data_IF_273663049992
#
_entry.id   IF_273663049992
#
_cell.length_a   1.000
_cell.length_b   1.000
_cell.length_c   1.000
_cell.angle_alpha   90.00
_cell.angle_beta   90.00
_cell.angle_gamma   90.00
#
_symmetry.space_group_name_H-M   'P 1'
#
loop_
_entity.id
_entity.type
_entity.pdbx_description
1 polymer ?
#
# COMPACT_ATOMS: atom_id res chain seq x y z
N UNK A 1 -1.32 -8.96 43.56
CA UNK A 1 -0.68 -9.06 42.88
C UNK A 1 -0.35 -7.26 42.22
N UNK A 2 -0.10 -6.42 42.50
CA UNK A 2 -0.43 -5.25 41.76
C UNK A 2 1.06 -4.61 40.32
N UNK A 3 0.26 -4.74 39.58
CA UNK A 3 1.06 -4.48 37.93
C UNK A 3 1.53 -3.63 38.45
N UNK A 4 3.12 -3.44 38.11
CA UNK A 4 4.32 -2.57 38.04
C UNK A 4 3.66 -1.67 36.66
N UNK A 5 2.80 -1.09 36.78
CA UNK A 5 2.62 0.37 35.82
C UNK A 5 4.27 1.07 35.67
N UNK A 6 5.24 0.55 34.09
CA UNK A 6 6.63 1.06 34.05
C UNK A 6 6.43 2.92 33.78
N UNK A 7 6.34 3.63 35.09
CA UNK A 7 6.25 4.95 35.16
C UNK A 7 7.23 5.65 33.78
N UNK A 8 6.48 6.27 32.89
CA UNK A 8 6.84 7.15 31.79
C UNK A 8 7.51 8.23 32.73
N UNK A 9 8.57 8.98 32.48
CA UNK A 9 9.27 10.13 33.24
C UNK A 9 8.73 11.23 33.59
N UNK A 10 7.65 11.55 33.52
CA UNK A 10 6.37 12.33 34.24
C UNK A 10 7.06 13.72 34.16
N UNK A 11 6.68 15.02 33.17
CA UNK A 11 7.25 16.13 34.04
C UNK A 11 6.62 16.60 35.16
N UNK A 12 7.80 17.24 36.19
CA UNK A 12 7.33 18.11 37.17
C UNK A 12 6.49 19.44 36.48
N UNK A 13 5.41 19.28 37.43
CA UNK A 13 3.89 20.09 37.51
C UNK A 13 3.93 21.22 38.96
N UNK A 14 4.29 22.39 38.34
CA UNK A 14 4.51 23.32 39.19
C UNK A 14 2.76 23.68 40.17
N UNK A 15 2.21 23.29 41.28
CA UNK A 15 1.08 23.34 41.85
C UNK A 15 1.10 25.11 42.08
N UNK A 16 2.21 25.68 42.63
CA UNK A 16 2.46 27.28 42.73
C UNK A 16 3.58 27.37 42.08
N UNK A 17 3.56 28.96 42.16
CA UNK A 17 4.16 29.83 41.37
C UNK A 17 5.81 29.94 42.43
N UNK A 18 6.82 30.03 42.42
CA UNK A 18 8.11 30.16 42.57
C UNK A 18 8.66 31.48 42.37
N UNK A 19 8.21 32.83 43.07
CA UNK A 19 9.10 33.68 42.14
C UNK A 19 9.85 34.53 42.73
N UNK A 20 10.82 33.65 42.80
CA UNK A 20 12.66 34.08 43.31
C UNK A 20 12.74 34.69 44.45
N UNK A 21 13.69 35.01 44.96
CA UNK A 21 14.04 36.02 45.54
C UNK A 21 13.42 37.38 45.13
N UNK A 22 13.87 38.21 44.40
CA UNK A 22 13.31 39.43 43.96
C UNK A 22 12.10 39.04 43.32
N UNK A 23 11.02 38.76 43.98
CA UNK A 23 10.00 38.79 43.74
C UNK A 23 8.85 39.90 42.95
N UNK A 24 9.30 40.57 43.34
CA UNK A 24 8.89 42.07 42.24
C UNK A 24 9.60 42.39 40.73
N UNK A 25 10.44 42.35 40.63
CA UNK A 25 11.66 42.00 39.41
C UNK A 25 11.42 40.59 38.35
N UNK A 26 11.21 39.50 39.05
CA UNK A 26 10.58 38.33 38.65
C UNK A 26 9.06 38.45 38.24
N UNK A 27 7.73 38.97 38.69
CA UNK A 27 6.64 39.37 38.27
C UNK A 27 6.73 40.80 37.47
N UNK A 28 7.48 41.49 37.76
CA UNK A 28 7.40 42.36 36.66
C UNK A 28 7.70 42.34 35.01
N UNK A 29 8.78 41.38 35.27
CA UNK A 29 9.95 40.66 33.92
C UNK A 29 8.46 39.69 32.87
N UNK A 30 7.68 38.94 34.22
CA UNK A 30 7.04 37.93 33.56
C UNK A 30 5.44 38.25 32.90
N UNK A 31 5.02 39.90 33.28
CA UNK A 31 4.18 40.53 32.80
C UNK A 31 4.41 41.27 31.45
N UNK A 32 5.83 41.65 31.40
CA UNK A 32 6.35 42.11 29.85
C UNK A 32 6.35 41.01 29.05
N UNK A 33 7.43 40.14 29.56
CA UNK A 33 7.50 39.12 28.26
C UNK A 33 5.97 38.75 27.87
N UNK A 34 5.18 38.27 28.34
CA UNK A 34 4.15 37.66 28.24
C UNK A 34 3.14 38.45 27.47
N UNK A 35 3.53 39.64 27.46
CA UNK A 35 2.36 40.69 26.72
C UNK A 35 3.45 40.98 25.26
N UNK A 36 4.03 41.37 25.60
CA UNK A 36 5.36 41.24 24.32
C UNK A 36 4.75 40.02 23.38
N UNK A 37 5.27 38.51 23.96
CA UNK A 37 4.77 37.21 23.77
C UNK A 37 3.87 37.83 22.87
N UNK A 38 2.60 37.57 22.82
CA UNK A 38 1.23 38.21 22.95
C UNK A 38 0.78 38.96 21.80
N UNK A 39 1.46 40.07 21.56
CA UNK A 39 1.48 40.86 20.11
C UNK A 39 2.78 40.48 19.20
N UNK A 40 3.46 39.41 19.54
CA UNK A 40 4.19 38.78 18.55
C UNK A 40 5.65 39.58 18.30
N UNK A 41 5.32 40.41 19.42
CA UNK A 41 7.17 41.43 19.40
C UNK A 41 8.32 40.41 20.06
N UNK A 42 8.82 39.15 19.32
CA UNK A 42 9.60 38.09 19.74
C UNK A 42 11.10 39.07 20.35
N UNK A 43 11.54 39.43 19.67
CA UNK A 43 12.78 40.37 20.06
C UNK A 43 12.44 41.28 21.51
N UNK A 44 11.52 41.84 21.85
CA UNK A 44 11.27 42.67 23.08
C UNK A 44 10.98 41.81 24.21
N UNK A 45 10.03 40.25 23.50
CA UNK A 45 9.58 39.01 24.82
C UNK A 45 10.85 38.44 25.04
N UNK A 46 11.93 38.30 23.75
CA UNK A 46 13.25 37.48 24.50
C UNK A 46 14.08 38.55 25.30
N UNK A 47 14.19 39.86 25.37
CA UNK A 47 14.64 40.60 26.36
C UNK A 47 14.17 40.40 28.13
N UNK A 48 13.29 40.43 28.07
CA UNK A 48 12.26 40.41 29.65
C UNK A 48 11.95 38.99 29.94
N UNK A 49 12.16 38.02 28.67
CA UNK A 49 12.08 36.31 29.07
C UNK A 49 13.33 35.98 29.76
N UNK A 50 14.37 37.01 29.24
CA UNK A 50 15.84 36.61 29.61
C UNK A 50 16.23 36.85 31.10
N UNK A 51 15.89 38.00 31.50
CA UNK A 51 15.74 38.91 32.68
C UNK A 51 14.41 38.09 33.68
N UNK A 52 13.75 37.24 33.62
CA UNK A 52 12.61 36.78 34.08
C UNK A 52 13.92 35.43 34.11
N UNK A 53 14.12 34.63 33.78
CA UNK A 53 15.41 33.40 34.00
C UNK A 53 16.31 33.89 34.82
N UNK A 54 16.46 34.96 35.01
CA UNK A 54 18.32 35.25 35.63
C UNK A 54 17.15 35.63 37.32
N UNK A 55 15.99 35.70 37.26
CA UNK A 55 16.02 36.67 38.58
C UNK A 55 14.51 35.44 38.95
N UNK A 56 14.08 34.49 38.75
CA UNK A 56 12.97 33.16 39.17
C UNK A 56 13.30 32.06 37.85
N UNK A 57 14.08 31.39 38.17
CA UNK A 57 14.46 30.52 36.73
C UNK A 57 13.44 29.28 37.15
N UNK A 58 13.01 29.19 38.52
CA UNK A 58 12.36 28.04 39.05
C UNK A 58 10.52 28.68 38.78
N UNK A 59 10.64 29.83 38.91
CA UNK A 59 9.25 30.32 37.80
C UNK A 59 8.07 29.67 38.30
N UNK A 60 8.41 28.39 37.15
CA UNK A 60 6.59 27.61 36.59
C UNK A 60 7.95 26.74 35.14
N UNK A 61 7.61 25.62 35.42
CA UNK A 61 8.50 25.17 34.05
C UNK A 61 7.76 25.51 32.81
N UNK A 62 6.51 26.06 32.51
CA UNK A 62 5.92 26.97 31.54
C UNK A 62 7.17 28.56 31.21
N UNK A 63 8.12 28.62 32.09
CA UNK A 63 8.91 29.80 31.33
C UNK A 63 9.72 29.27 30.55
N UNK A 64 10.28 28.29 30.44
CA UNK A 64 11.02 27.09 29.54
C UNK A 64 10.47 27.20 28.09
N UNK A 65 9.07 26.71 28.47
CA UNK A 65 8.44 26.44 27.18
C UNK A 65 8.03 27.72 26.30
N UNK A 66 7.41 29.01 27.23
CA UNK A 66 7.54 30.19 26.41
C UNK A 66 8.94 30.69 25.86
N UNK A 67 10.23 30.66 26.44
CA UNK A 67 11.12 30.72 25.93
C UNK A 67 11.80 29.91 25.07
N UNK A 68 11.25 28.94 24.69
CA UNK A 68 11.75 27.94 23.42
C UNK A 68 10.70 28.41 22.44
N UNK A 69 9.52 29.17 22.68
CA UNK A 69 8.85 29.30 21.39
C UNK A 69 9.02 30.68 21.38
N UNK A 70 9.72 31.58 21.89
CA UNK A 70 10.23 32.96 21.30
C UNK A 70 11.02 33.03 20.57
N UNK A 71 12.09 32.18 21.55
CA UNK A 71 13.40 31.79 20.64
C UNK A 71 13.15 31.21 18.68
N UNK A 72 12.08 30.30 19.06
CA UNK A 72 11.71 29.56 17.74
C UNK A 72 11.04 30.42 16.29
N UNK A 73 10.44 31.38 16.97
CA UNK A 73 9.77 32.27 16.51
C UNK A 73 11.07 33.38 15.64
N UNK A 74 11.87 33.58 16.66
CA UNK A 74 12.78 34.42 15.86
C UNK A 74 13.74 33.69 14.99
N UNK A 75 14.17 32.49 15.36
CA UNK A 75 15.34 31.58 14.18
C UNK A 75 13.60 31.14 13.00
N UNK A 76 12.64 31.28 13.28
CA UNK A 76 11.70 30.92 11.84
C UNK A 76 12.38 32.50 10.92
N UNK A 77 12.18 33.85 11.47
CA UNK A 77 12.41 34.61 10.82
C UNK A 77 14.11 35.29 10.18
N UNK A 78 14.55 34.52 11.02
CA UNK A 78 16.23 34.52 10.03
C UNK A 78 16.43 33.28 9.84
N UNK A 79 16.25 32.02 9.53
CA UNK A 79 15.76 31.10 8.42
C UNK A 79 15.47 31.38 7.09
N UNK A 80 14.22 32.64 7.14
CA UNK A 80 13.60 33.07 6.14
C UNK A 80 14.45 34.45 5.31
N UNK A 81 15.09 35.10 6.20
CA UNK A 81 15.88 36.12 5.97
C UNK A 81 17.41 35.13 5.82
N UNK A 82 17.57 33.91 5.65
CA UNK A 82 18.99 33.59 5.11
C UNK A 82 20.38 34.29 6.05
N UNK A 83 19.81 34.68 7.48
CA UNK A 83 21.05 35.30 8.59
C UNK A 83 22.11 34.41 8.77
N UNK A 84 23.06 34.52 9.48
CA UNK A 84 23.98 33.59 9.26
C UNK A 84 24.12 33.94 11.28
N UNK A 85 22.74 34.91 11.77
CA UNK A 85 22.74 34.73 13.11
C UNK A 85 21.36 33.32 13.40
N UNK A 86 21.11 33.05 12.44
CA UNK A 86 20.02 31.79 12.75
C UNK A 86 20.70 30.47 13.84
N UNK A 87 22.16 30.26 13.47
CA UNK A 87 22.37 29.58 14.55
C UNK A 87 22.86 29.92 15.68
N UNK A 88 23.06 30.99 16.19
CA UNK A 88 22.99 31.48 17.45
C UNK A 88 21.68 31.38 18.27
N UNK A 89 20.43 31.52 17.43
CA UNK A 89 19.04 31.85 18.10
C UNK A 89 19.01 30.04 18.19
N UNK A 90 19.48 29.57 17.39
CA UNK A 90 19.39 27.68 17.46
C UNK A 90 19.98 27.27 18.83
N UNK A 91 21.32 27.43 19.07
CA UNK A 91 22.04 27.20 20.27
C UNK A 91 21.46 28.10 21.16
N UNK A 92 21.24 29.02 21.22
CA UNK A 92 20.07 29.48 22.56
C UNK A 92 19.35 28.70 23.01
N UNK A 93 18.10 28.03 21.85
CA UNK A 93 16.85 27.34 22.35
C UNK A 93 17.61 25.77 23.04
N UNK A 94 18.92 25.66 22.63
CA UNK A 94 19.04 24.45 23.26
C UNK A 94 19.59 24.36 24.77
N UNK A 95 20.81 25.79 25.22
CA UNK A 95 20.44 26.21 26.21
C UNK A 95 19.38 26.59 27.07
N UNK A 96 18.23 26.74 26.82
CA UNK A 96 16.95 26.86 27.20
C UNK A 96 16.30 25.57 27.70
N UNK A 97 16.59 24.96 26.83
CA UNK A 97 15.99 23.08 27.08
C UNK A 97 17.50 22.64 28.02
N UNK A 98 19.07 22.99 27.97
CA UNK A 98 19.77 22.25 29.57
C UNK A 98 19.22 23.40 30.66
N UNK A 99 18.49 24.32 30.53
CA UNK A 99 18.23 25.08 31.55
C UNK A 99 16.95 24.79 32.28
N UNK A 100 16.24 24.05 31.26
CA UNK A 100 14.95 23.11 31.64
C UNK A 100 15.00 22.41 32.56
N UNK A 101 15.84 21.69 32.13
CA UNK A 101 16.59 20.29 32.70
C UNK A 101 17.07 20.73 34.16
N UNK A 102 18.06 21.13 34.10
CA UNK A 102 18.70 21.65 35.20
C UNK A 102 17.60 22.25 36.05
N UNK A 103 16.88 22.62 36.20
CA UNK A 103 15.41 23.23 37.17
C UNK A 103 14.59 22.71 37.81
N UNK A 104 14.28 21.38 36.61
CA UNK A 104 12.59 20.66 36.73
C UNK A 104 12.91 19.00 36.30
N UNK A 105 14.19 18.93 35.91
CA UNK A 105 14.63 17.57 35.58
C UNK A 105 14.33 16.90 34.18
N UNK A 106 14.68 15.81 34.02
CA UNK A 106 14.54 15.37 32.60
C UNK A 106 13.69 14.01 32.05
N UNK A 107 12.10 15.03 31.91
CA UNK A 107 11.00 14.51 31.59
C UNK A 107 10.94 14.00 29.57
N UNK A 108 10.17 13.01 29.79
CA UNK A 108 10.45 12.25 28.02
C UNK A 108 9.55 13.94 27.44
N UNK A 109 8.60 14.57 27.73
CA UNK A 109 7.99 16.30 27.00
C UNK A 109 9.22 16.81 26.54
N UNK A 110 10.26 16.75 27.59
CA UNK A 110 11.15 17.94 27.11
C UNK A 110 12.31 17.28 26.48
N UNK A 111 12.68 15.54 26.29
CA UNK A 111 13.14 14.67 25.25
C UNK A 111 12.52 15.10 23.58
N UNK A 112 10.89 15.15 23.69
CA UNK A 112 10.07 14.80 22.88
C UNK A 112 10.52 16.44 21.62
N UNK A 113 9.94 17.65 22.33
CA UNK A 113 10.12 18.78 21.86
C UNK A 113 11.47 19.24 21.37
N UNK A 114 12.75 18.74 21.99
CA UNK A 114 14.14 19.12 21.72
C UNK A 114 14.36 18.08 20.93
N UNK A 115 14.24 17.05 20.24
CA UNK A 115 14.17 15.90 19.13
C UNK A 115 13.94 16.89 18.18
N UNK A 116 12.71 16.89 18.00
CA UNK A 116 11.49 18.08 17.19
C UNK A 116 11.96 18.96 16.73
N UNK A 117 13.05 20.25 17.88
CA UNK A 117 13.33 21.41 17.08
C UNK A 117 14.77 21.11 16.63
N UNK A 118 15.66 19.54 16.89
CA UNK A 118 17.12 19.40 16.63
C UNK A 118 16.73 18.80 15.27
N UNK A 119 15.73 18.32 14.47
CA UNK A 119 15.24 18.05 13.42
C UNK A 119 14.36 19.22 12.45
N UNK A 120 13.80 20.00 12.72
CA UNK A 120 13.27 21.10 12.19
C UNK A 120 14.52 22.66 11.75
N UNK A 121 15.44 22.38 12.90
CA UNK A 121 16.48 23.64 12.68
C UNK A 121 17.98 23.12 12.55
N UNK A 122 18.75 21.98 13.06
CA UNK A 122 19.62 21.14 12.79
C UNK A 122 20.16 20.42 11.68
N UNK A 123 19.62 20.47 10.20
CA UNK A 123 19.35 19.57 9.32
C UNK A 123 20.95 19.04 9.30
N UNK A 124 22.02 19.14 9.80
CA UNK A 124 23.09 19.08 9.02
C UNK A 124 24.30 17.96 10.32
N UNK A 125 24.06 18.01 11.73
CA UNK A 125 24.22 17.59 12.58
C UNK A 125 23.74 16.64 13.55
N UNK A 126 22.25 16.99 13.58
CA UNK A 126 21.37 16.85 15.13
C UNK A 126 21.31 15.45 15.13
N UNK A 127 21.07 14.88 13.57
CA UNK A 127 20.08 13.18 13.63
C UNK A 127 20.85 12.30 14.71
N UNK A 128 21.86 12.07 14.99
CA UNK A 128 22.38 11.12 15.79
C UNK A 128 21.85 11.61 17.53
N UNK A 129 21.99 12.93 18.44
CA UNK A 129 21.15 13.42 19.23
C UNK A 129 19.49 12.87 19.16
N UNK A 130 18.89 13.80 18.03
CA UNK A 130 17.28 13.27 17.83
C UNK A 130 17.14 11.98 17.52
N UNK A 131 18.06 10.68 16.94
CA UNK A 131 17.52 9.29 17.13
C UNK A 131 17.71 9.06 18.56
N UNK A 132 18.15 9.55 19.66
CA UNK A 132 18.66 8.60 21.04
C UNK A 132 17.46 9.54 21.79
N UNK A 133 17.03 10.73 21.22
CA UNK A 133 16.10 11.04 22.24
C UNK A 133 14.45 10.29 21.54
N UNK A 134 14.39 10.37 20.82
CA UNK A 134 12.91 9.89 20.27
C UNK A 134 13.30 8.36 20.08
N UNK A 135 14.15 7.77 19.79
CA UNK A 135 14.25 6.19 20.57
C UNK A 135 13.28 6.03 21.85
N UNK A 136 14.41 6.15 23.02
CA UNK A 136 13.72 6.61 24.01
C UNK A 136 12.04 7.07 24.31
N UNK A 137 11.75 8.25 23.46
CA UNK A 137 10.56 8.57 23.44
C UNK A 137 9.46 7.79 22.88
N UNK A 138 9.77 7.00 21.46
CA UNK A 138 8.58 6.66 21.04
C UNK A 138 8.55 4.66 21.74
N UNK A 139 9.64 4.57 22.67
CA UNK A 139 9.88 3.37 23.15
C UNK A 139 8.95 3.34 24.58
N UNK A 140 8.92 4.57 25.62
CA UNK A 140 8.52 4.34 27.01
C UNK A 140 7.58 5.79 26.69
N UNK A 141 7.07 6.38 25.82
CA UNK A 141 6.21 7.67 26.35
C UNK A 141 5.48 8.15 24.68
N UNK A 142 5.22 7.33 24.00
CA UNK A 142 4.50 7.39 22.35
C UNK A 142 3.54 7.96 21.99
N UNK A 143 2.75 8.02 23.35
CA UNK A 143 1.43 9.39 23.29
C UNK A 143 2.12 10.58 23.05
N UNK A 144 3.05 11.12 23.66
CA UNK A 144 3.60 12.42 23.55
C UNK A 144 4.23 13.01 21.95
N UNK A 145 4.32 11.63 21.19
CA UNK A 145 4.28 11.86 19.99
C UNK A 145 3.28 12.22 18.81
N UNK A 146 3.71 13.19 18.27
CA UNK A 146 2.77 13.21 16.88
C UNK A 146 2.97 12.47 15.67
N UNK A 147 2.26 12.94 14.42
CA UNK A 147 2.93 12.66 13.06
C UNK A 147 3.55 12.55 12.38
N UNK A 148 4.44 14.68 12.61
CA UNK A 148 5.26 15.08 12.60
C UNK A 148 6.50 13.97 12.98
N UNK A 149 6.50 13.94 14.46
CA UNK A 149 7.91 13.33 15.41
C UNK A 149 7.87 12.16 14.61
N UNK A 150 6.82 10.89 14.24
CA UNK A 150 7.10 10.13 13.68
C UNK A 150 8.11 10.60 12.40
N UNK A 151 7.42 11.81 11.48
CA UNK A 151 8.32 11.90 10.15
C UNK A 151 9.85 11.92 10.51
N UNK A 152 9.77 13.02 11.57
CA UNK A 152 11.32 13.10 11.94
C UNK A 152 12.32 12.12 12.70
N UNK A 153 11.72 11.32 12.89
CA UNK A 153 12.51 10.10 13.52
C UNK A 153 12.51 9.31 12.42
N UNK A 154 11.69 9.14 11.28
CA UNK A 154 12.27 8.61 10.28
C UNK A 154 13.21 8.96 9.71
N UNK A 155 13.46 10.52 9.41
CA UNK A 155 15.02 11.09 8.81
C UNK A 155 15.95 10.54 9.35
N UNK A 156 16.21 10.69 10.79
CA UNK A 156 16.90 9.92 11.66
C UNK A 156 17.56 8.86 11.69
N UNK A 157 16.50 7.46 11.69
CA UNK A 157 16.76 6.56 11.65
C UNK A 157 17.20 6.66 9.91
N UNK A 158 16.85 7.01 8.68
CA UNK A 158 18.11 6.96 7.60
C UNK A 158 19.28 7.67 7.68
N UNK A 159 19.15 8.64 8.17
CA UNK A 159 20.79 9.04 8.61
C UNK A 159 22.05 8.14 9.52
N UNK A 160 20.96 7.40 10.41
CA UNK A 160 21.69 6.13 11.11
C UNK A 160 22.62 5.54 10.31
N UNK A 161 21.16 4.84 9.54
CA UNK A 161 21.51 3.69 8.88
C UNK A 161 22.48 3.65 7.46
N UNK A 162 22.69 4.62 6.72
CA UNK A 162 23.31 5.86 5.56
C UNK A 162 24.98 5.67 6.52
N UNK A 163 25.36 5.96 7.58
CA UNK A 163 26.10 6.05 8.92
C UNK A 163 26.43 4.78 9.31
N UNK A 164 25.99 3.80 8.76
CA UNK A 164 26.53 2.85 9.35
C UNK A 164 26.48 2.92 11.09
N UNK A 165 25.48 3.38 11.69
CA UNK A 165 25.41 3.52 12.97
C UNK A 165 24.59 2.86 13.47
N UNK A 166 23.65 2.38 12.92
CA UNK A 166 22.35 1.09 13.37
C UNK A 166 22.20 0.18 11.49
N UNK A 167 21.80 -0.92 11.58
CA UNK A 167 21.68 -2.15 10.55
C UNK A 167 20.23 -1.93 10.29
N UNK A 168 20.05 -2.93 9.46
CA UNK A 168 18.66 -3.17 8.73
C UNK A 168 17.66 -3.54 9.57
N UNK A 169 18.11 -4.25 10.31
CA UNK A 169 17.37 -4.68 11.43
C UNK A 169 16.58 -3.78 12.31
N UNK A 170 17.52 -3.05 13.37
CA UNK A 170 16.79 -1.87 13.98
C UNK A 170 16.58 -1.08 13.09
N UNK A 171 16.39 -0.48 12.04
CA UNK A 171 16.01 0.23 11.38
C UNK A 171 14.42 -0.32 10.89
N UNK A 172 14.28 -1.53 10.67
CA UNK A 172 12.94 -2.01 10.78
C UNK A 172 12.25 -2.34 11.76
N UNK A 173 12.63 -2.55 12.72
CA UNK A 173 12.17 -2.84 14.46
C UNK A 173 11.47 -1.13 14.57
N UNK A 174 12.39 -0.28 14.45
CA UNK A 174 11.73 1.15 14.63
C UNK A 174 10.76 1.60 13.59
N UNK A 175 11.08 0.97 12.54
CA UNK A 175 9.29 0.97 11.54
C UNK A 175 8.46 0.35 11.93
N UNK A 176 8.51 -0.83 12.79
CA UNK A 176 7.37 -1.55 13.22
C UNK A 176 6.47 -1.01 14.45
N UNK A 177 7.49 -0.33 15.37
CA UNK A 177 7.01 0.48 16.51
C UNK A 177 6.62 1.58 16.13
N UNK A 178 7.04 2.37 15.00
CA UNK A 178 5.63 3.51 13.98
C UNK A 178 5.35 2.94 13.75
N UNK A 179 4.89 2.10 12.98
CA UNK A 179 3.37 1.73 11.95
C UNK A 179 2.31 1.09 13.16
N UNK A 180 3.04 0.61 14.59
CA UNK A 180 2.40 0.45 15.21
C UNK A 180 1.56 2.02 16.17
N UNK A 181 2.15 2.56 16.06
CA UNK A 181 1.59 3.74 16.87
C UNK A 181 0.42 5.04 15.56
N UNK A 182 1.02 4.96 14.21
CA UNK A 182 -0.01 4.89 13.41
C UNK A 182 -1.39 4.37 13.54
N UNK A 183 -1.10 2.86 13.27
CA UNK A 183 -2.47 2.06 13.55
C UNK A 183 -2.92 2.39 14.71
N UNK A 184 -2.34 2.31 15.69
CA UNK A 184 -3.26 3.10 16.60
C UNK A 184 -4.11 4.09 16.94
N UNK A 185 -3.12 5.03 16.20
CA UNK A 185 -4.18 6.24 16.41
C UNK A 185 -5.39 6.43 15.55
N UNK A 186 -5.05 5.86 13.99
CA UNK A 186 -6.11 5.80 12.95
C UNK A 186 -7.26 5.18 13.35
N UNK A 187 -6.70 3.75 14.26
CA UNK A 187 -7.99 2.88 14.81
C UNK A 187 -9.08 3.98 15.99
N UNK A 188 -8.05 5.27 16.52
CA UNK A 188 -8.99 5.95 17.46
C UNK A 188 -9.34 7.20 16.98
N UNK A 189 -9.48 7.18 15.64
CA UNK A 189 -10.07 8.13 14.98
C UNK A 189 -9.29 9.30 15.23
N UNK A 190 -8.02 9.70 15.66
CA UNK A 190 -7.23 10.31 16.55
C UNK A 190 -6.18 11.51 15.11
N UNK A 191 -6.72 12.05 14.51
CA UNK A 191 -6.30 12.93 13.17
C UNK A 191 -6.04 11.76 12.05
N UNK A 192 -6.96 10.68 12.06
CA UNK A 192 -6.68 9.44 11.02
C UNK A 192 -6.21 9.78 9.65
N UNK A 193 -6.69 10.81 9.05
CA UNK A 193 -5.99 11.15 7.41
C UNK A 193 -4.53 11.25 7.61
N UNK A 194 -4.12 12.11 8.98
CA UNK A 194 -2.37 12.41 9.09
C UNK A 194 -1.94 10.98 9.21
N UNK A 195 -2.21 10.64 9.47
CA UNK A 195 -1.48 8.86 10.74
C UNK A 195 -1.62 8.39 9.38
N UNK A 196 -2.17 8.24 8.38
CA UNK A 196 -2.82 7.74 7.22
C UNK A 196 -1.67 8.07 6.39
N UNK A 197 -1.33 9.61 6.01
CA UNK A 197 -0.46 10.03 5.21
C UNK A 197 0.85 9.74 5.59
N UNK A 198 1.44 9.03 6.98
CA UNK A 198 2.48 9.31 7.70
C UNK A 198 3.03 7.50 7.44
N UNK A 199 1.57 6.73 7.74
CA UNK A 199 2.29 5.23 7.45
C UNK A 199 2.72 5.05 5.86
N UNK A 200 1.38 5.65 5.11
CA UNK A 200 2.31 5.63 3.65
C UNK A 200 3.46 6.25 3.33
N UNK A 201 4.01 7.13 4.06
CA UNK A 201 5.69 7.68 3.90
C UNK A 201 6.46 6.32 4.64
N UNK A 202 6.15 5.72 5.70
CA UNK A 202 6.88 5.15 6.19
C UNK A 202 7.14 3.29 5.67
N UNK A 203 6.32 3.09 5.10
CA UNK A 203 6.36 2.06 3.81
C UNK A 203 6.95 2.19 3.04
N UNK A 204 7.07 3.53 2.53
CA UNK A 204 7.86 3.59 1.31
C UNK A 204 9.59 4.02 1.52
N UNK A 205 9.81 4.52 2.84
CA UNK A 205 10.97 4.68 3.31
C UNK A 205 11.93 3.75 3.69
N UNK A 206 11.34 2.65 4.13
CA UNK A 206 12.04 1.22 4.25
C UNK A 206 12.20 0.24 3.15
N UNK A 207 12.25 0.38 1.97
CA UNK A 207 12.82 -0.07 0.36
C UNK A 207 14.22 -0.46 0.97
N UNK A 208 15.00 0.48 1.38
CA UNK A 208 16.49 0.29 1.53
C UNK A 208 17.05 -1.18 2.19
N UNK A 209 15.96 -1.65 2.85
CA UNK A 209 15.99 -2.37 3.85
C UNK A 209 15.24 -4.26 3.89
N UNK A 210 14.00 -3.43 2.93
CA UNK A 210 12.86 -4.19 3.66
C UNK A 210 12.97 -4.85 1.72
N UNK A 211 13.39 -6.00 1.62
CA UNK A 211 13.38 -7.14 0.66
C UNK A 211 11.98 -7.68 1.23
N UNK A 212 11.28 -8.51 0.23
CA UNK A 212 9.78 -8.59 0.14
C UNK A 212 9.79 -10.60 1.10
N UNK A 213 11.17 -10.88 1.40
CA UNK A 213 11.48 -11.64 1.84
C UNK A 213 11.50 -11.52 3.55
N UNK A 214 12.37 -10.17 3.59
CA UNK A 214 12.68 -9.87 5.22
C UNK A 214 10.95 -9.25 5.48
N UNK A 215 9.89 -9.00 5.01
CA UNK A 215 8.90 -8.17 4.82
C UNK A 215 7.57 -9.25 5.23
N UNK A 216 8.25 -10.29 4.54
CA UNK A 216 7.32 -11.67 4.72
C UNK A 216 7.85 -12.46 6.04
N UNK A 217 8.74 -12.11 6.31
CA UNK A 217 9.29 -13.01 7.86
C UNK A 217 8.65 -12.05 8.78
N UNK A 218 8.98 -10.76 8.62
CA UNK A 218 8.40 -9.98 9.71
C UNK A 218 6.72 -9.75 9.93
N UNK A 219 5.88 -9.70 8.82
CA UNK A 219 4.44 -9.90 9.02
C UNK A 219 4.23 -11.40 8.97
N UNK A 220 5.16 -12.41 9.16
CA UNK A 220 4.68 -13.54 9.37
C UNK A 220 4.65 -14.08 10.52
N UNK A 221 5.43 -13.13 11.22
CA UNK A 221 5.56 -13.74 12.90
C UNK A 221 4.20 -12.88 13.55
N UNK A 222 3.90 -11.87 12.86
CA UNK A 222 2.48 -11.51 13.02
C UNK A 222 1.22 -11.85 13.10
N UNK A 223 1.33 -12.39 11.96
CA UNK A 223 0.21 -13.51 11.66
C UNK A 223 0.02 -14.25 12.13
N UNK A 224 1.47 -14.57 12.68
CA UNK A 224 1.01 -16.13 13.59
C UNK A 224 0.64 -15.80 15.07
N UNK A 225 0.35 -14.57 15.59
CA UNK A 225 0.40 -14.26 16.83
C UNK A 225 -0.92 -13.82 16.56
N UNK A 226 -1.66 -14.01 15.99
CA UNK A 226 -3.15 -13.49 16.13
C UNK A 226 -3.90 -13.28 14.35
N UNK A 227 -3.68 -15.21 13.89
CA UNK A 227 -4.12 -15.14 12.25
C UNK A 227 -5.61 -15.48 12.10
N UNK A 228 -6.85 -15.27 12.98
CA UNK A 228 -7.75 -14.57 13.02
C UNK A 228 -8.27 -13.37 12.87
N UNK A 229 -7.48 -12.39 13.48
CA UNK A 229 -7.72 -11.21 13.10
C UNK A 229 -8.01 -10.60 11.86
N UNK A 230 -8.83 -10.11 11.71
CA UNK A 230 -9.18 -9.77 10.18
C UNK A 230 -8.50 -8.51 10.21
N UNK A 231 -8.51 -7.84 10.77
CA UNK A 231 -7.92 -5.92 11.13
C UNK A 231 -6.45 -6.43 10.64
N UNK A 232 -6.17 -7.47 11.41
CA UNK A 232 -4.72 -7.23 11.07
C UNK A 232 -4.39 -7.96 9.75
N UNK A 233 -5.16 -8.80 9.66
CA UNK A 233 -4.89 -9.60 8.23
C UNK A 233 -4.95 -8.41 6.99
N UNK A 234 -6.07 -7.53 7.10
CA UNK A 234 -5.81 -6.53 6.21
C UNK A 234 -4.51 -5.96 6.13
N UNK A 235 -4.48 -5.15 7.68
CA UNK A 235 -3.06 -3.92 7.49
C UNK A 235 -1.68 -5.11 6.96
N UNK A 236 -1.39 -6.25 7.12
CA UNK A 236 -0.60 -7.18 6.64
C UNK A 236 -0.51 -6.72 5.09
N UNK A 237 -1.54 -7.70 4.59
CA UNK A 237 -2.43 -7.60 3.92
C UNK A 237 -1.73 -6.30 2.41
N UNK A 238 -2.29 -5.02 2.89
CA UNK A 238 -2.19 -3.75 2.52
C UNK A 238 -0.48 -3.31 2.18
N UNK A 239 0.10 -3.70 3.71
CA UNK A 239 1.52 -3.26 3.63
C UNK A 239 2.73 -4.18 2.82
N UNK A 240 2.41 -5.59 2.45
CA UNK A 240 3.20 -6.27 1.27
C UNK A 240 2.58 -5.51 0.34
N UNK A 241 1.48 -5.01 -0.01
CA UNK A 241 0.36 -4.82 -1.53
C UNK A 241 1.69 -3.62 -1.32
N UNK A 242 1.51 -2.37 -0.80
CA UNK A 242 2.29 -1.29 -0.93
C UNK A 242 3.76 -1.23 -1.23
N UNK A 243 4.34 -1.84 -0.49
CA UNK A 243 6.03 -2.59 -1.28
C UNK A 243 5.59 -3.55 -2.39
N UNK A 244 5.13 -3.46 -2.81
CA UNK A 244 5.07 -4.57 -4.04
C UNK A 244 5.22 -6.13 -3.76
N UNK A 245 4.92 -6.66 -2.95
CA UNK A 245 5.30 -7.85 -2.71
C UNK A 245 4.39 -8.89 -2.74
N UNK A 246 3.51 -8.82 -3.88
CA UNK A 246 2.76 -9.65 -3.97
C UNK A 246 2.46 -10.89 -4.53
N UNK A 247 3.63 -11.47 -5.03
CA UNK A 247 4.22 -12.93 -5.09
C UNK A 247 4.79 -13.77 -3.90
N UNK A 248 4.70 -12.79 -2.55
CA UNK A 248 5.19 -13.25 -1.34
C UNK A 248 4.05 -14.68 -1.18
N UNK A 249 4.37 -15.21 -0.19
CA UNK A 249 3.38 -16.76 0.12
C UNK A 249 2.53 -16.55 0.92
N UNK A 250 2.91 -15.51 2.19
CA UNK A 250 1.88 -14.41 2.82
C UNK A 250 0.93 -13.91 2.18
N UNK A 251 1.67 -12.75 1.14
CA UNK A 251 0.81 -12.11 0.87
C UNK A 251 -0.43 -13.24 -0.19
N UNK A 252 -0.16 -14.24 -0.89
CA UNK A 252 -0.83 -14.83 -1.26
C UNK A 252 -2.27 -15.66 -0.54
N UNK A 253 -1.59 -16.15 0.63
CA UNK A 253 -2.35 -16.46 1.88
C UNK A 253 -3.69 -15.62 1.92
N UNK A 254 -3.11 -14.29 2.22
CA UNK A 254 -3.65 -13.51 2.95
C UNK A 254 -5.13 -12.69 2.00
N UNK A 255 -4.61 -12.82 0.79
CA UNK A 255 -5.63 -12.60 -0.04
C UNK A 255 -6.69 -13.24 -0.25
N UNK A 256 -6.70 -14.57 -0.09
CA UNK A 256 -7.87 -15.56 -0.25
C UNK A 256 -8.37 -15.18 1.17
N UNK A 257 -7.99 -14.46 2.22
CA UNK A 257 -8.79 -14.37 3.68
C UNK A 257 -9.78 -13.01 3.18
N UNK A 258 -9.11 -12.25 2.84
CA UNK A 258 -9.34 -10.97 2.92
C UNK A 258 -10.36 -10.76 1.12
N UNK A 259 -10.35 -11.60 0.36
CA UNK A 259 -11.49 -11.83 -1.22
C UNK A 259 -12.82 -11.96 -0.15
N UNK A 260 -12.90 -12.97 1.41
CA UNK A 260 -13.56 -13.43 1.53
C UNK A 260 -13.99 -12.71 2.94
N UNK A 261 -13.98 -11.75 3.12
CA UNK A 261 -14.56 -11.26 4.25
C UNK A 261 -15.76 -10.85 4.08
N UNK A 262 -16.39 -11.34 5.08
CA UNK A 262 -18.08 -10.51 5.22
C UNK A 262 -18.71 -8.98 5.15
N UNK A 263 -17.35 -8.46 6.17
CA UNK A 263 -17.63 -7.28 6.84
C UNK A 263 -16.79 -6.27 5.32
N UNK A 264 -15.94 -6.91 5.04
CA UNK A 264 -15.62 -5.83 3.79
C UNK A 264 -15.67 -6.68 2.45
N UNK A 265 -16.73 -6.74 1.60
CA UNK A 265 -16.93 -7.91 0.65
C UNK A 265 -16.39 -7.16 -0.81
N UNK A 266 -15.78 -7.88 -1.23
CA UNK A 266 -15.07 -7.58 -2.51
C UNK A 266 -15.37 -6.62 -3.41
N UNK A 267 -14.72 -5.38 -4.38
CA UNK A 267 -15.40 -5.12 -5.89
C UNK A 267 -15.46 -6.24 -6.61
N UNK A 268 -15.93 -6.30 -7.68
CA UNK A 268 -15.83 -6.93 -8.79
C UNK A 268 -13.93 -6.30 -9.59
N UNK A 269 -13.36 -5.31 -9.39
CA UNK A 269 -12.27 -5.08 -9.76
C UNK A 269 -10.90 -5.57 -8.66
N UNK A 270 -11.30 -5.60 -7.92
CA UNK A 270 -10.53 -6.51 -6.89
C UNK A 270 -10.30 -7.82 -6.94
N UNK A 271 -11.25 -8.54 -7.63
CA UNK A 271 -11.60 -10.26 -8.04
C UNK A 271 -11.17 -10.30 -9.04
N UNK A 272 -11.21 -9.47 -10.22
CA UNK A 272 -10.38 -9.33 -11.36
C UNK A 272 -9.33 -9.53 -11.62
N UNK A 273 -8.38 -8.26 -10.41
CA UNK A 273 -6.98 -7.91 -10.47
C UNK A 273 -6.57 -9.27 -10.08
N UNK A 274 -7.26 -9.93 -8.72
CA UNK A 274 -6.97 -11.20 -8.38
C UNK A 274 -6.94 -12.57 -9.28
N UNK A 275 -7.94 -12.05 -9.77
CA UNK A 275 -8.19 -13.40 -11.09
C UNK A 275 -6.89 -13.46 -12.11
N UNK A 276 -6.89 -12.43 -12.64
CA UNK A 276 -5.83 -11.83 -13.74
C UNK A 276 -4.18 -12.38 -13.02
N UNK A 277 -3.95 -12.06 -11.71
CA UNK A 277 -3.05 -12.51 -10.91
C UNK A 277 -2.40 -14.23 -10.69
N UNK A 278 -3.61 -14.89 -10.76
CA UNK A 278 -4.30 -16.00 -10.66
C UNK A 278 -3.53 -16.49 -12.38
N UNK A 279 -4.53 -16.01 -13.18
CA UNK A 279 -4.33 -16.63 -14.85
C UNK A 279 -2.53 -16.44 -15.11
N UNK A 280 -1.88 -15.00 -14.69
CA UNK A 280 -0.40 -15.24 -14.94
C UNK A 280 0.47 -16.16 -14.32
N UNK A 281 -0.12 -17.01 -12.92
CA UNK A 281 0.81 -17.75 -12.46
C UNK A 281 0.69 -18.95 -12.71
N UNK A 282 -0.36 -18.94 -13.86
CA UNK A 282 -1.01 -20.66 -14.49
C UNK A 282 -2.20 -21.01 -13.42
N UNK A 283 -2.37 -21.05 -12.32
CA UNK A 283 -3.26 -20.81 -11.46
C UNK A 283 -5.13 -21.08 -11.82
N UNK A 284 -4.90 -21.67 -13.31
CA UNK A 284 -6.54 -21.34 -13.94
C UNK A 284 -7.83 -21.68 -13.25
N UNK A 285 -7.74 -22.51 -11.95
CA UNK A 285 -9.06 -23.19 -11.58
C UNK A 285 -9.35 -21.87 -10.34
N UNK A 286 -8.39 -21.29 -9.58
CA UNK A 286 -8.59 -20.35 -8.91
C UNK A 286 -9.12 -18.71 -10.02
N UNK A 287 -8.53 -18.68 -10.50
CA UNK A 287 -8.83 -17.69 -11.50
C UNK A 287 -10.02 -17.41 -12.40
N UNK A 288 -9.97 -18.94 -12.89
CA UNK A 288 -12.00 -18.91 -13.08
C UNK A 288 -12.89 -18.61 -12.19
N UNK A 289 -12.68 -19.61 -10.82
CA UNK A 289 -13.70 -19.12 -9.84
C UNK A 289 -13.54 -17.46 -9.55
N UNK A 290 -12.41 -16.73 -9.50
CA UNK A 290 -12.89 -15.22 -9.20
C UNK A 290 -12.96 -14.73 -10.24
N UNK A 291 -13.07 -15.06 -11.20
CA UNK A 291 -13.47 -13.94 -12.85
C UNK A 291 -14.56 -14.75 -12.43
N UNK A 292 -15.70 -15.74 -12.55
CA UNK A 292 -16.94 -16.20 -12.25
C UNK A 292 -17.71 -15.35 -11.07
N UNK A 293 -17.15 -14.97 -10.23
CA UNK A 293 -17.16 -14.37 -9.18
C UNK A 293 -17.52 -12.65 -9.24
N UNK A 294 -16.51 -12.35 -9.88
CA UNK A 294 -16.38 -11.11 -10.39
C UNK A 294 -17.25 -10.75 -11.25
N UNK A 295 -17.69 -11.49 -12.43
CA UNK A 295 -18.73 -11.57 -13.19
C UNK A 295 -20.18 -11.25 -12.47
N UNK A 296 -20.04 -11.96 -11.68
CA UNK A 296 -21.75 -12.42 -10.58
C UNK A 296 -21.95 -11.08 -9.85
N UNK A 297 -20.99 -9.90 -9.52
CA UNK A 297 -21.35 -8.66 -8.59
C UNK A 297 -20.89 -7.50 -9.78
N UNK A 298 -20.79 -7.66 -11.26
CA UNK A 298 -19.73 -6.62 -12.19
C UNK A 298 -20.76 -5.74 -12.98
N UNK A 299 -21.43 -4.71 -12.78
CA UNK A 299 -22.10 -4.26 -13.58
C UNK A 299 -21.44 -3.30 -14.44
N UNK A 300 -19.97 -3.34 -14.58
CA UNK A 300 -19.60 -2.91 -15.57
C UNK A 300 -19.06 -3.50 -17.06
N UNK A 301 -20.03 -3.36 -17.86
CA UNK A 301 -19.97 -4.58 -19.16
C UNK A 301 -18.45 -4.61 -20.03
N UNK A 302 -18.05 -3.58 -19.86
CA UNK A 302 -16.70 -3.31 -20.62
C UNK A 302 -15.69 -4.52 -19.99
N UNK A 303 -15.58 -4.34 -18.26
CA UNK A 303 -14.74 -5.06 -17.39
C UNK A 303 -15.30 -6.16 -17.63
N UNK A 304 -16.75 -7.00 -17.56
CA UNK A 304 -17.20 -7.95 -18.24
C UNK A 304 -16.61 -8.31 -19.40
N UNK A 305 -16.75 -7.78 -20.72
CA UNK A 305 -16.13 -8.30 -22.09
C UNK A 305 -14.56 -8.86 -21.39
N UNK A 306 -13.84 -8.17 -20.79
CA UNK A 306 -12.21 -8.49 -20.35
C UNK A 306 -12.28 -9.69 -19.84
N UNK A 307 -13.10 -10.00 -19.28
CA UNK A 307 -13.05 -11.35 -18.24
C UNK A 307 -13.60 -12.62 -19.11
N UNK A 308 -14.68 -12.41 -20.01
CA UNK A 308 -15.04 -13.56 -20.79
C UNK A 308 -13.80 -13.17 -21.97
N UNK A 309 -13.04 -13.08 -21.90
CA UNK A 309 -11.70 -12.92 -23.11
C UNK A 309 -10.79 -13.73 -22.33
N UNK A 310 -10.15 -13.29 -21.23
CA UNK A 310 -9.63 -14.12 -20.29
C UNK A 310 -10.05 -15.87 -20.19
N UNK A 311 -11.30 -15.80 -19.64
CA UNK A 311 -12.58 -16.75 -19.29
C UNK A 311 -12.22 -18.05 -20.64
N UNK A 312 -12.39 -17.44 -22.03
CA UNK A 312 -12.10 -18.09 -23.33
C UNK A 312 -10.66 -18.85 -23.17
N UNK A 313 -9.46 -17.98 -23.24
CA UNK A 313 -8.40 -18.10 -23.21
C UNK A 313 -7.86 -19.22 -22.29
N UNK A 314 -8.45 -19.36 -21.13
CA UNK A 314 -8.11 -20.17 -20.02
C UNK A 314 -8.76 -21.59 -20.41
N UNK A 315 -10.04 -21.51 -21.02
CA UNK A 315 -10.52 -22.76 -21.68
C UNK A 315 -10.11 -23.43 -22.74
N UNK A 316 -9.79 -22.92 -23.45
CA UNK A 316 -9.15 -22.59 -24.83
C UNK A 316 -7.41 -23.41 -24.45
N UNK A 317 -6.97 -23.19 -23.69
CA UNK A 317 -5.71 -23.63 -22.76
C UNK A 317 -5.74 -24.97 -22.28
N UNK A 318 -7.22 -25.60 -21.56
CA UNK A 318 -7.22 -26.45 -20.52
C UNK A 318 -8.37 -27.52 -22.10
N UNK A 319 -8.60 -27.27 -23.27
CA UNK A 319 -9.02 -27.85 -23.73
C UNK A 319 -10.12 -27.82 -23.77
N UNK A 320 -11.15 -27.35 -22.95
CA UNK A 320 -12.87 -27.07 -22.80
C UNK A 320 -13.45 -26.39 -23.64
N UNK A 321 -13.50 -27.44 -24.60
CA UNK A 321 -14.44 -26.99 -26.02
C UNK A 321 -15.10 -26.03 -26.03
N UNK A 322 -16.62 -27.19 -25.68
CA UNK A 322 -18.27 -26.70 -25.20
C UNK A 322 -18.19 -25.28 -24.67
N UNK A 323 -17.68 -25.37 -23.19
CA UNK A 323 -17.27 -24.06 -22.57
C UNK A 323 -16.22 -22.82 -22.95
N UNK A 324 -15.36 -23.23 -23.91
CA UNK A 324 -15.07 -21.93 -24.44
C UNK A 324 -16.02 -21.51 -25.62
N UNK A 325 -16.51 -22.18 -26.88
CA UNK A 325 -17.12 -21.84 -27.50
C UNK A 325 -18.84 -21.09 -26.59
N UNK A 326 -19.38 -21.48 -25.85
CA UNK A 326 -20.20 -20.93 -24.67
C UNK A 326 -19.97 -19.66 -24.27
N UNK A 327 -18.80 -19.35 -24.05
CA UNK A 327 -18.00 -18.02 -23.33
C UNK A 327 -17.97 -17.33 -24.21
N UNK A 328 -17.13 -18.00 -25.57
CA UNK A 328 -17.30 -17.10 -26.94
C UNK A 328 -18.30 -16.19 -26.78
N UNK A 329 -19.55 -17.09 -27.15
CA UNK A 329 -20.66 -16.31 -26.84
C UNK A 329 -21.13 -15.26 -26.20
N UNK A 330 -20.72 -15.42 -25.01
CA UNK A 330 -21.21 -13.90 -23.88
C UNK A 330 -20.56 -12.73 -24.99
N UNK A 331 -19.70 -12.86 -25.69
CA UNK A 331 -18.65 -11.63 -26.37
C UNK A 331 -19.47 -10.82 -26.97
N UNK A 332 -19.99 -9.50 -27.02
CA UNK A 332 -20.74 -8.41 -27.08
C UNK A 332 -20.26 -8.31 -28.97
N UNK A 333 -18.69 -7.91 -28.92
CA UNK A 333 -18.48 -7.55 -30.44
C UNK A 333 -18.94 -9.30 -31.23
N UNK A 334 -19.85 -9.22 -32.07
CA UNK A 334 -20.06 -10.87 -33.07
C UNK A 334 -18.65 -10.92 -33.77
N UNK A 335 -18.08 -10.15 -34.31
CA UNK A 335 -17.20 -10.14 -35.24
C UNK A 335 -15.54 -11.05 -34.35
N UNK A 336 -15.43 -11.01 -33.19
CA UNK A 336 -14.55 -11.37 -32.43
C UNK A 336 -15.09 -12.74 -31.81
N UNK A 337 -16.50 -12.85 -31.30
CA UNK A 337 -17.45 -14.03 -30.88
C UNK A 337 -17.44 -15.01 -31.95
N UNK A 338 -17.48 -14.54 -33.21
CA UNK A 338 -17.22 -15.71 -34.06
C UNK A 338 -15.98 -16.36 -34.34
N UNK A 339 -15.08 -15.40 -34.48
CA UNK A 339 -13.62 -15.92 -34.67
C UNK A 339 -13.15 -16.67 -33.29
N UNK A 340 -13.55 -16.54 -32.45
CA UNK A 340 -13.38 -17.35 -30.95
C UNK A 340 -13.61 -18.70 -30.86
N UNK A 341 -15.10 -18.55 -31.59
CA UNK A 341 -15.69 -19.79 -31.98
C UNK A 341 -15.43 -20.39 -32.96
N UNK A 342 -14.81 -19.92 -34.23
CA UNK A 342 -13.96 -21.17 -35.11
C UNK A 342 -12.66 -21.66 -34.59
N UNK A 343 -12.13 -20.77 -33.90
CA UNK A 343 -10.99 -21.27 -33.23
C UNK A 343 -11.07 -22.25 -32.30
N UNK A 344 -12.03 -22.77 -31.82
CA UNK A 344 -12.03 -23.38 -30.23
C UNK A 344 -12.52 -24.12 -31.48
N UNK A 345 -13.94 -24.07 -32.24
CA UNK A 345 -14.06 -25.33 -33.29
C UNK A 345 -12.77 -26.20 -33.81
N UNK A 346 -11.90 -25.30 -34.39
CA UNK A 346 -10.70 -26.03 -35.20
C UNK A 346 -9.84 -26.71 -34.20
N UNK A 347 -9.69 -26.37 -33.04
CA UNK A 347 -8.75 -26.84 -31.92
C UNK A 347 -9.39 -28.11 -31.84
N UNK A 348 -11.15 -28.60 -31.59
CA UNK A 348 -11.38 -29.61 -31.30
C UNK A 348 -10.76 -30.61 -32.05
N UNK A 349 -10.55 -30.77 -33.53
CA UNK A 349 -9.99 -31.71 -34.49
C UNK A 349 -9.38 -32.58 -33.77
N UNK A 350 -8.17 -32.18 -32.89
CA UNK A 350 -7.34 -33.06 -32.46
C UNK A 350 -7.96 -33.89 -31.78
N UNK A 351 -8.93 -33.83 -30.54
CA UNK A 351 -9.56 -34.39 -30.30
C UNK A 351 -11.00 -35.69 -30.55
N UNK A 352 -11.15 -34.92 -31.18
CA UNK A 352 -12.74 -35.44 -31.79
C UNK A 352 -12.57 -35.63 -33.54
N UNK A 353 -11.96 -35.65 -34.15
CA UNK A 353 -11.40 -35.85 -35.89
C UNK A 353 -11.18 -36.97 -35.93
N UNK A 354 -11.94 -38.05 -35.21
CA UNK A 354 -11.11 -39.68 -35.38
C UNK A 354 -11.49 -40.26 -36.45
N UNK A 355 -11.79 -39.58 -37.41
CA UNK A 355 -11.78 -39.91 -38.46
C UNK A 355 -11.92 -38.90 -39.77
N UNK A 356 -11.27 -39.23 -41.13
CA UNK A 356 -11.32 -37.92 -42.06
C UNK A 356 -12.54 -37.12 -42.11
N UNK A 357 -13.74 -37.53 -41.97
CA UNK A 357 -14.82 -37.14 -42.39
C UNK A 357 -15.18 -36.53 -40.88
N UNK A 358 -15.24 -36.84 -40.11
CA UNK A 358 -15.05 -36.06 -38.91
C UNK A 358 -14.32 -34.74 -38.83
N UNK A 359 -13.16 -34.96 -39.51
CA UNK A 359 -11.92 -33.62 -39.10
C UNK A 359 -12.42 -33.18 -40.12
N UNK A 360 -12.79 -33.37 -41.63
CA UNK A 360 -13.95 -32.10 -42.39
C UNK A 360 -15.33 -31.85 -42.01
N UNK A 361 -15.84 -32.66 -41.26
CA UNK A 361 -16.80 -31.75 -40.24
C UNK A 361 -16.56 -31.09 -39.72
N UNK A 362 -15.94 -30.99 -38.70
CA UNK A 362 -15.05 -30.28 -37.61
C UNK A 362 -14.91 -28.87 -38.25
N UNK A 363 -13.81 -28.70 -39.47
CA UNK A 363 -13.12 -27.58 -40.26
C UNK A 363 -14.27 -26.95 -40.87
N UNK A 364 -15.68 -27.75 -41.59
CA UNK A 364 -16.38 -26.76 -41.66
C UNK A 364 -17.66 -25.88 -41.01
N UNK A 365 -17.39 -26.31 -39.92
CA UNK A 365 -17.87 -25.87 -38.71
C UNK A 365 -17.31 -24.46 -38.28
N UNK A 366 -15.68 -24.78 -38.20
CA UNK A 366 -15.05 -23.82 -37.84
C UNK A 366 -15.45 -22.62 -39.05
N UNK A 367 -15.02 -23.18 -40.13
CA UNK A 367 -15.06 -21.70 -41.65
C UNK A 367 -16.69 -20.99 -41.37
N UNK A 368 -17.55 -22.09 -41.15
CA UNK A 368 -18.87 -21.42 -41.05
C UNK A 368 -19.30 -20.38 -39.86
N UNK A 369 -18.14 -20.02 -39.00
CA UNK A 369 -18.03 -19.13 -37.96
C UNK A 369 -16.69 -18.29 -38.55
N UNK A 370 -15.99 -18.78 -39.02
CA UNK A 370 -14.61 -17.82 -39.53
C UNK A 370 -15.49 -16.91 -40.19
N UNK A 371 -16.25 -16.96 -41.60
CA UNK A 371 -17.23 -16.76 -42.39
C UNK A 371 -17.89 -14.75 -41.70
N UNK A 372 -18.15 -15.40 -40.59
CA UNK A 372 -18.87 -14.13 -39.99
C UNK A 372 -18.15 -13.40 -38.95
N UNK A 373 -17.13 -13.62 -39.18
CA UNK A 373 -16.18 -13.14 -38.51
C UNK A 373 -15.55 -11.76 -38.71
N UNK A 374 -15.82 -11.14 -40.04
CA UNK A 374 -15.67 -9.75 -40.15
C UNK A 374 -14.54 -10.11 -40.35
N UNK A 375 -13.36 -11.12 -40.91
CA UNK A 375 -12.19 -11.06 -41.33
C UNK A 375 -11.24 -10.81 -39.99
N UNK A 376 -11.74 -11.26 -38.32
CA UNK A 376 -10.99 -11.23 -37.56
C UNK A 376 -10.25 -12.89 -37.47
N UNK A 377 -10.93 -13.86 -37.99
CA UNK A 377 -10.19 -15.02 -38.46
C UNK A 377 -8.97 -14.90 -39.48
N UNK A 378 -8.00 -14.95 -39.24
CA UNK A 378 -6.89 -14.94 -40.69
C UNK A 378 -6.90 -15.58 -41.72
N UNK A 379 -6.71 -14.98 -42.94
CA UNK A 379 -6.68 -15.89 -44.15
C UNK A 379 -5.47 -16.81 -43.97
N UNK A 380 -4.76 -16.68 -43.53
CA UNK A 380 -3.77 -18.20 -42.85
C UNK A 380 -4.53 -19.44 -42.51
N UNK A 381 -5.14 -18.96 -41.39
CA UNK A 381 -6.11 -20.23 -40.52
C UNK A 381 -7.32 -20.92 -41.49
N UNK A 382 -7.37 -19.66 -42.15
CA UNK A 382 -8.74 -19.99 -43.10
C UNK A 382 -8.19 -21.18 -44.07
N UNK A 383 -6.82 -20.71 -44.60
CA UNK A 383 -6.38 -21.43 -46.13
C UNK A 383 -6.07 -22.95 -45.23
N UNK A 384 -5.48 -23.02 -44.29
CA UNK A 384 -5.14 -24.29 -43.40
C UNK A 384 -6.34 -25.26 -43.04
N UNK A 385 -7.14 -24.43 -42.45
CA UNK A 385 -8.49 -25.35 -42.41
C UNK A 385 -9.30 -25.76 -43.62
N UNK A 386 -9.38 -24.99 -44.87
CA UNK A 386 -9.90 -25.33 -46.17
C UNK A 386 -8.85 -26.35 -46.62
N UNK A 387 -7.54 -26.43 -46.51
CA UNK A 387 -6.61 -27.52 -46.84
C UNK A 387 -7.10 -29.32 -45.95
N UNK A 388 -7.59 -29.03 -44.74
CA UNK A 388 -8.03 -30.27 -43.89
C UNK A 388 -9.51 -30.68 -44.71
N UNK A 389 -10.27 -30.11 -45.61
CA UNK A 389 -11.14 -30.53 -46.07
C UNK A 389 -10.98 -31.96 -47.05
N UNK A 390 -12.00 -32.69 -46.79
CA UNK A 390 -12.03 -33.92 -47.66
C UNK A 390 -12.13 -33.35 -49.41
N UNK A 391 -11.56 -33.89 -50.44
CA UNK A 391 -11.89 -33.84 -51.75
C UNK A 391 -12.85 -34.36 -51.77
N UNK A 392 -13.94 -34.09 -53.27
CA UNK A 392 -14.80 -34.80 -53.72
C UNK A 392 -14.88 -36.23 -54.08
N UNK A 393 -13.48 -36.65 -54.31
CA UNK A 393 -13.14 -37.85 -54.48
C UNK A 393 -13.81 -39.02 -53.30
N UNK A 394 -13.02 -38.44 -52.32
CA UNK A 394 -13.22 -39.15 -50.95
C UNK A 394 -14.40 -39.11 -50.57
N UNK A 395 -15.34 -38.42 -50.98
CA UNK A 395 -16.47 -38.12 -50.21
C UNK A 395 -17.77 -39.23 -50.73
N UNK A 396 -16.82 -39.07 -52.22
CA UNK A 396 -18.01 -40.33 -53.26
C UNK A 396 -17.47 -41.55 -53.01
N UNK A 397 -16.49 -41.93 -52.30
CA UNK A 397 -16.08 -43.40 -51.71
C UNK A 397 -16.68 -43.79 -50.42
N UNK A 398 -16.99 -42.73 -49.77
CA UNK A 398 -18.05 -43.07 -48.57
C UNK A 398 -19.44 -42.93 -48.56
N UNK A 399 -20.07 -42.74 -49.99
CA UNK A 399 -21.46 -42.56 -50.20
C UNK A 399 -22.20 -41.58 -50.00
N UNK A 400 -21.50 -40.24 -49.55
CA UNK A 400 -21.82 -38.85 -49.22
C UNK A 400 -21.67 -38.01 -49.99
N UNK A 401 -23.14 -37.46 -50.60
CA UNK A 401 -23.10 -36.51 -51.61
C UNK A 401 -22.55 -34.67 -50.66
N UNK A 402 -21.62 -34.50 -51.37
CA UNK A 402 -20.90 -33.01 -51.68
C UNK A 402 -22.29 -32.21 -51.17
N UNK A 403 -22.48 -30.75 -50.36
CA UNK A 403 -23.22 -30.00 -49.86
C UNK A 403 -24.33 -30.90 -49.13
N UNK A 404 -24.17 -32.20 -48.72
CA UNK A 404 -25.32 -32.53 -47.66
C UNK A 404 -25.30 -31.75 -46.65
N UNK A 405 -26.41 -31.82 -45.79
CA UNK A 405 -26.48 -31.00 -44.50
C UNK A 405 -25.84 -32.47 -43.52
N UNK A 406 -25.48 -32.07 -42.89
CA UNK A 406 -24.25 -33.32 -41.81
C UNK A 406 -24.21 -32.76 -40.49
N UNK A 407 -24.52 -33.85 -39.59
CA UNK A 407 -23.94 -33.23 -37.89
C UNK A 407 -22.84 -33.54 -37.44
N UNK A 408 -22.30 -32.70 -36.65
CA UNK A 408 -20.98 -32.67 -36.70
C UNK A 408 -20.91 -33.44 -35.15
N UNK A 409 -20.38 -34.70 -35.07
CA UNK A 409 -20.82 -35.50 -33.98
C UNK A 409 -20.44 -34.97 -32.58
N UNK A 410 -18.89 -34.33 -32.71
CA UNK A 410 -19.14 -33.64 -31.05
C UNK A 410 -19.88 -32.30 -30.50
N UNK A 411 -20.10 -31.50 -32.01
CA UNK A 411 -20.69 -29.97 -31.59
C UNK A 411 -22.30 -30.32 -31.66
N UNK A 412 -22.63 -31.12 -32.43
CA UNK A 412 -24.85 -31.16 -32.46
C UNK A 412 -24.79 -30.61 -33.51
N UNK A 413 -23.96 -29.64 -33.86
CA UNK A 413 -24.54 -28.35 -34.87
C UNK A 413 -24.51 -29.28 -36.43
N UNK A 414 -25.44 -28.95 -37.11
CA UNK A 414 -25.14 -29.15 -38.63
C UNK A 414 -24.77 -28.33 -39.32
N UNK A 415 -24.17 -28.50 -40.53
CA UNK A 415 -23.05 -27.72 -41.44
C UNK A 415 -23.33 -28.62 -43.10
N UNK A 416 -23.21 -27.75 -44.05
CA UNK A 416 -22.72 -28.22 -45.28
C UNK A 416 -21.88 -28.55 -45.63
N UNK A 417 -21.43 -29.60 -45.72
CA UNK A 417 -20.12 -30.65 -46.13
C UNK A 417 -19.93 -29.86 -48.03
N UNK A 418 -18.67 -28.97 -47.02
CA UNK A 418 -17.70 -28.44 -48.11
C UNK A 418 -16.61 -29.45 -48.54
N UNK A 419 -15.95 -29.12 -49.76
CA UNK A 419 -14.67 -29.96 -50.21
C UNK A 419 -13.79 -29.16 -50.42
N UNK A 420 -12.46 -29.80 -49.83
CA UNK A 420 -11.58 -29.12 -50.65
C UNK A 420 -11.55 -28.38 -52.10
N UNK A 421 -11.82 -29.18 -53.29
CA UNK A 421 -11.83 -29.36 -54.55
C UNK A 421 -13.32 -28.81 -55.11
#
# INVERSE_FOLDING_TARGET
MFFLSISSQECFLASKANWGEDSLECRKNVSLYSEFMKQKVYPDAAKFWNKTQTFCPKYKPNLYKNGIYIYKQIAKEEKKTKSTKLKLYVDTIYSIYDAWVTNFGNCNEIKADLAADIMAFDASKGFPKAYALYKEVFEKSPQLTSYNDIKYFVYANKYMLKTKKIECDQFLENYETLSSICDSNISKDNKADKYINVQAFLDKEISPCASCDKLEEIYFSKYNSDSENMDLIKKIFERLSNNRCTESNLYITLLDKVLNDPDNPPTAKDLYNAAVADYKRKEFLKAEERFNRSISICEDEKLNQKMYEILYDIAFNKKQYKKGFSIAGKLSDKCISNDKKARIIAASSFKYGNSALNKSLIYCLALKYASSSCGKTTTSAINSWNGQLLPKSELIMLDIKSNSSQQVPFWGQNVELKTRD
#
